data_IF_650976663651
#
_entry.id   IF_650976663651
#
_cell.length_a   1.000
_cell.length_b   1.000
_cell.length_c   1.000
_cell.angle_alpha   90.00
_cell.angle_beta   90.00
_cell.angle_gamma   90.00
#
_symmetry.space_group_name_H-M   'P 1'
#
loop_
_entity.id
_entity.type
_entity.pdbx_description
1 polymer ?
#
# COMPACT_ATOMS: atom_id res chain seq x y z
N UNK A 1 4.26 30.06 17.21
CA UNK A 1 4.07 29.54 17.94
C UNK A 1 3.86 28.04 17.85
N UNK A 2 4.73 26.81 17.54
CA UNK A 2 4.84 25.70 16.87
C UNK A 2 3.28 24.40 17.64
N UNK A 3 2.53 24.90 17.09
CA UNK A 3 1.45 23.92 17.74
C UNK A 3 1.86 22.17 17.06
N UNK A 4 2.69 21.54 18.31
CA UNK A 4 2.89 20.17 18.11
C UNK A 4 1.49 19.65 18.04
N UNK A 5 1.47 18.65 16.94
CA UNK A 5 0.50 17.64 16.81
C UNK A 5 0.52 16.43 17.95
N UNK A 6 -1.00 17.16 18.64
CA UNK A 6 -0.68 16.02 19.82
C UNK A 6 -2.08 14.97 19.72
N UNK A 7 -1.85 14.53 18.01
CA UNK A 7 -2.56 13.22 17.60
C UNK A 7 -1.15 12.23 17.68
N UNK A 8 -0.12 12.23 18.06
CA UNK A 8 1.29 11.17 17.95
C UNK A 8 1.09 10.57 18.96
N UNK A 9 0.98 10.80 20.09
CA UNK A 9 0.94 10.03 21.36
C UNK A 9 -0.24 9.19 21.89
N UNK A 10 -0.91 9.44 21.44
CA UNK A 10 -2.59 8.72 21.66
C UNK A 10 -2.62 7.97 20.21
N UNK A 11 -2.52 7.96 19.16
CA UNK A 11 -2.68 6.63 18.33
C UNK A 11 -1.44 5.90 18.24
N UNK A 12 -0.22 6.32 18.42
CA UNK A 12 0.53 5.34 18.83
C UNK A 12 0.64 4.21 19.93
N UNK A 13 -0.15 4.97 21.08
CA UNK A 13 -0.54 4.79 22.54
C UNK A 13 -1.66 3.45 21.99
N UNK A 14 -2.38 3.91 21.05
CA UNK A 14 -3.91 2.88 21.18
C UNK A 14 -3.22 1.75 19.77
N UNK A 15 -2.86 1.87 19.01
CA UNK A 15 -1.90 0.83 17.84
C UNK A 15 -1.47 -0.36 18.98
N UNK A 16 -0.50 0.54 19.49
CA UNK A 16 0.14 -0.50 20.58
C UNK A 16 -0.67 -1.69 21.45
N UNK A 17 -1.44 -0.78 21.81
CA UNK A 17 -2.02 -1.34 22.84
C UNK A 17 -3.52 -2.25 21.75
N UNK A 18 -3.81 -2.19 20.86
CA UNK A 18 -4.97 -2.60 20.00
C UNK A 18 -3.99 -4.11 19.41
N UNK A 19 -3.17 -3.99 19.38
CA UNK A 19 -2.03 -5.93 18.88
C UNK A 19 -1.95 -5.57 20.25
N UNK A 20 -1.66 -5.21 21.00
CA UNK A 20 -1.62 -6.17 22.65
C UNK A 20 -2.70 -6.88 23.50
N UNK A 21 -3.92 -6.66 23.31
CA UNK A 21 -5.31 -6.65 23.63
C UNK A 21 -5.91 -7.87 22.80
N UNK A 22 -5.33 -8.02 21.48
CA UNK A 22 -5.66 -9.35 21.09
C UNK A 22 -5.36 -10.84 21.45
N UNK A 23 -4.82 -10.52 22.65
CA UNK A 23 -3.83 -11.75 23.19
C UNK A 23 -4.91 -12.27 25.01
N UNK A 24 -5.53 -11.47 25.46
CA UNK A 24 -6.02 -11.78 26.87
C UNK A 24 -7.18 -11.67 26.68
N UNK A 25 -8.31 -13.05 27.74
CA UNK A 25 -9.07 -12.88 28.27
C UNK A 25 -8.55 -14.50 28.56
N UNK A 26 -8.45 -13.73 30.18
CA UNK A 26 -8.43 -14.68 31.34
C UNK A 26 -7.19 -14.99 32.40
N UNK A 27 -7.39 -14.44 33.89
CA UNK A 27 -6.88 -15.11 35.28
C UNK A 27 -5.67 -14.53 35.70
N UNK A 28 -5.61 -13.70 36.14
CA UNK A 28 -4.97 -13.34 37.48
C UNK A 28 -3.80 -14.12 38.04
N UNK A 29 -2.85 -13.67 37.86
CA UNK A 29 -1.93 -14.41 39.11
C UNK A 29 -0.31 -13.06 39.11
N UNK A 30 -0.15 -12.62 40.26
CA UNK A 30 0.74 -11.88 40.66
C UNK A 30 2.43 -12.79 41.08
N UNK A 31 3.23 -12.79 39.93
CA UNK A 31 4.37 -12.93 40.27
C UNK A 31 5.50 -12.19 39.05
N UNK A 32 6.70 -11.17 39.74
CA UNK A 32 7.74 -10.86 39.37
C UNK A 32 8.20 -10.85 37.71
N UNK A 33 9.19 -10.27 36.85
CA UNK A 33 9.40 -10.44 35.63
C UNK A 33 10.70 -11.07 35.28
N UNK A 34 10.17 -12.32 34.85
CA UNK A 34 11.56 -13.09 34.51
C UNK A 34 11.20 -13.38 32.84
N UNK A 35 12.94 -12.83 32.32
CA UNK A 35 12.88 -13.22 30.83
C UNK A 35 12.28 -14.41 30.22
N UNK A 36 11.27 -14.17 29.12
CA UNK A 36 10.97 -14.97 28.61
C UNK A 36 11.30 -14.48 27.26
N UNK A 37 12.00 -15.35 26.57
CA UNK A 37 12.23 -15.78 25.06
C UNK A 37 10.67 -16.02 24.13
N UNK A 38 10.48 -15.62 23.12
CA UNK A 38 9.24 -15.65 22.64
C UNK A 38 8.98 -17.35 21.97
N UNK A 39 7.59 -17.90 22.55
CA UNK A 39 7.34 -19.00 22.15
C UNK A 39 6.95 -19.16 20.65
N UNK A 40 8.17 -19.78 20.02
CA UNK A 40 7.25 -20.11 18.54
C UNK A 40 6.08 -20.76 18.00
N UNK A 41 5.14 -21.19 18.71
CA UNK A 41 4.08 -21.92 18.79
C UNK A 41 2.67 -21.17 18.49
N UNK A 42 2.41 -19.97 19.46
CA UNK A 42 1.38 -19.03 19.05
C UNK A 42 1.29 -18.38 17.51
N UNK A 43 0.29 -19.29 17.16
CA UNK A 43 -0.53 -18.11 15.96
C UNK A 43 -0.74 -16.95 16.49
N UNK A 44 0.50 -15.92 15.88
CA UNK A 44 0.17 -14.40 16.27
C UNK A 44 -0.94 -14.13 15.64
N UNK A 45 -2.31 -13.52 16.66
CA UNK A 45 -3.75 -13.41 16.46
C UNK A 45 -3.20 -12.11 14.86
N UNK A 46 -3.60 -12.15 13.64
CA UNK A 46 -3.34 -10.90 12.66
C UNK A 46 -4.31 -9.93 13.55
N UNK A 47 -3.08 -8.93 13.24
CA UNK A 47 -3.68 -7.45 13.18
C UNK A 47 -3.36 -6.80 11.80
N UNK A 48 -3.01 -6.69 10.79
CA UNK A 48 -2.89 -6.37 9.62
C UNK A 48 -2.33 -4.70 9.93
N UNK A 49 -1.93 -4.39 10.80
CA UNK A 49 -1.66 -2.79 10.90
C UNK A 49 0.17 -2.86 11.45
N UNK A 50 0.63 -1.64 11.00
CA UNK A 50 2.13 -1.08 11.08
C UNK A 50 2.14 -0.08 11.02
N UNK A 51 2.75 0.90 11.76
CA UNK A 51 2.97 2.15 11.69
C UNK A 51 4.46 2.44 11.67
N UNK A 52 4.81 3.09 10.80
CA UNK A 52 6.11 3.78 10.46
C UNK A 52 6.81 5.07 10.28
N UNK A 53 6.03 5.52 9.08
CA UNK A 53 6.61 6.75 8.79
C UNK A 53 5.79 8.12 9.41
N UNK A 54 6.53 8.96 10.03
CA UNK A 54 5.83 9.93 11.28
C UNK A 54 7.14 11.19 10.91
N UNK A 55 6.38 12.40 10.39
CA UNK A 55 6.85 13.30 10.09
C UNK A 55 6.42 14.77 11.00
N UNK A 56 6.51 15.71 10.94
CA UNK A 56 6.15 17.06 11.77
C UNK A 56 4.27 17.32 11.14
N UNK A 57 4.08 16.25 9.91
CA UNK A 57 3.05 16.66 9.07
C UNK A 57 1.96 15.64 8.26
N UNK A 58 2.60 14.35 8.78
CA UNK A 58 2.14 13.32 8.26
C UNK A 58 2.43 11.89 9.34
N UNK A 59 1.47 11.12 8.86
CA UNK A 59 1.90 9.86 9.22
C UNK A 59 1.11 8.77 8.64
N UNK A 60 2.03 8.10 8.43
CA UNK A 60 1.77 6.95 7.26
C UNK A 60 1.80 4.55 7.79
N UNK A 61 0.13 4.30 7.69
CA UNK A 61 -0.13 3.44 8.47
C UNK A 61 0.19 2.61 7.13
N UNK A 62 0.60 1.16 7.54
CA UNK A 62 0.31 -0.13 6.52
C UNK A 62 -0.37 -0.67 6.87
N UNK A 63 -1.45 -1.33 5.85
CA UNK A 63 -3.06 -2.07 6.32
C UNK A 63 -2.49 -2.98 5.52
N UNK A 64 -2.73 -4.31 6.47
CA UNK A 64 -2.29 -5.45 5.25
C UNK A 64 -3.65 -6.08 5.01
N UNK A 65 -4.04 -6.69 4.28
CA UNK A 65 -5.41 -7.25 3.30
C UNK A 65 -5.11 -8.27 3.25
N UNK A 66 -4.04 -9.38 3.33
CA UNK A 66 -3.97 -10.58 2.80
C UNK A 66 -2.28 -10.50 2.66
N UNK A 67 -1.45 -12.12 3.70
CA UNK A 67 -0.49 -12.36 3.50
C UNK A 67 -0.77 -13.82 2.71
N UNK A 68 0.51 -13.85 1.70
CA UNK A 68 0.20 -14.90 0.97
C UNK A 68 1.93 -15.67 -0.09
N UNK A 69 1.82 -16.21 -0.76
CA UNK A 69 2.65 -16.61 -1.39
C UNK A 69 2.86 -16.92 -2.42
N UNK A 70 3.99 -16.27 -3.29
CA UNK A 70 3.83 -16.15 -5.06
C UNK A 70 4.52 -16.95 -5.49
N UNK A 71 4.00 -18.11 -6.79
CA UNK A 71 5.02 -18.78 -7.28
C UNK A 71 5.99 -17.96 -7.93
N UNK A 72 6.98 -18.77 -8.51
CA UNK A 72 8.35 -18.65 -9.24
C UNK A 72 7.84 -18.27 -10.32
N UNK A 73 6.98 -19.33 -10.79
CA UNK A 73 6.24 -19.37 -12.22
C UNK A 73 5.85 -18.15 -12.87
N UNK A 74 5.33 -17.30 -12.27
CA UNK A 74 5.54 -15.96 -12.38
C UNK A 74 6.32 -14.81 -13.44
N UNK A 75 7.81 -15.42 -12.79
CA UNK A 75 8.55 -14.58 -13.34
C UNK A 75 9.54 -15.27 -14.55
N UNK A 76 8.85 -16.60 -14.27
CA UNK A 76 9.41 -17.49 -15.43
C UNK A 76 9.86 -16.84 -16.94
N UNK A 77 10.59 -17.32 -17.91
CA UNK A 77 10.88 -16.32 -19.28
C UNK A 77 10.75 -14.97 -19.31
N UNK A 78 11.08 -14.49 -18.30
CA UNK A 78 11.06 -12.86 -18.19
C UNK A 78 12.71 -12.29 -18.01
N UNK A 79 13.17 -13.22 -17.45
CA UNK A 79 15.08 -12.73 -17.41
C UNK A 79 16.07 -14.07 -17.45
N UNK A 80 15.93 -14.67 -16.49
CA UNK A 80 17.17 -15.70 -16.19
C UNK A 80 16.64 -16.82 -15.70
N UNK A 81 15.88 -17.93 -16.10
CA UNK A 81 15.54 -19.19 -15.26
C UNK A 81 16.51 -20.06 -14.71
N UNK A 82 17.66 -20.02 -14.30
CA UNK A 82 18.83 -20.86 -13.53
C UNK A 82 18.69 -19.92 -12.39
N UNK A 83 18.94 -18.20 -12.72
CA UNK A 83 19.12 -17.70 -11.60
C UNK A 83 17.85 -17.85 -10.53
N UNK A 84 16.73 -17.65 -11.15
CA UNK A 84 14.91 -17.42 -10.32
C UNK A 84 15.55 -19.26 -9.53
N UNK A 85 15.89 -20.18 -10.42
CA UNK A 85 15.75 -21.43 -9.26
C UNK A 85 16.28 -21.17 -8.26
N UNK A 86 17.54 -20.80 -8.42
CA UNK A 86 18.89 -20.67 -7.74
C UNK A 86 18.30 -19.35 -6.27
N UNK A 87 17.76 -18.53 -6.52
CA UNK A 87 17.28 -17.97 -5.99
C UNK A 87 15.66 -18.20 -4.96
N UNK A 88 14.92 -18.84 -5.70
CA UNK A 88 13.99 -19.71 -5.25
C UNK A 88 13.41 -20.82 -5.35
N UNK A 89 14.66 -21.77 -5.18
CA UNK A 89 14.66 -22.99 -4.52
C UNK A 89 13.60 -23.62 -4.49
N UNK A 90 12.29 -23.32 -3.26
CA UNK A 90 11.36 -24.03 -3.63
C UNK A 90 10.49 -23.50 -3.93
N UNK A 91 10.33 -22.72 -5.07
CA UNK A 91 9.74 -21.88 -6.21
C UNK A 91 9.13 -21.17 -5.50
N UNK A 92 8.95 -20.08 -4.52
CA UNK A 92 7.91 -19.80 -3.81
C UNK A 92 8.94 -18.84 -3.57
N UNK A 93 7.91 -17.40 -2.98
CA UNK A 93 8.52 -16.27 -2.63
C UNK A 93 7.47 -15.15 -1.34
N UNK A 94 7.29 -15.08 -0.22
CA UNK A 94 6.40 -14.07 0.58
C UNK A 94 6.24 -13.60 -0.28
N UNK A 95 5.26 -12.95 -0.30
CA UNK A 95 3.87 -12.26 -0.58
C UNK A 95 2.90 -11.19 0.04
N UNK A 96 1.94 -10.50 -0.37
CA UNK A 96 1.12 -9.47 0.54
C UNK A 96 0.31 -9.34 -0.66
N UNK A 97 -1.11 -8.46 -0.16
CA UNK A 97 -1.95 -7.52 -0.31
C UNK A 97 -1.98 -6.61 0.64
N UNK A 98 -1.61 -4.92 0.40
CA UNK A 98 -1.53 -4.40 0.99
C UNK A 98 -2.14 -3.06 0.70
N UNK A 99 -3.02 -2.02 1.82
CA UNK A 99 -3.05 -0.73 1.63
C UNK A 99 -2.57 0.33 2.19
N UNK A 100 -2.61 1.25 2.23
CA UNK A 100 -1.93 2.53 2.94
C UNK A 100 -2.65 3.61 3.37
N UNK A 101 -2.28 3.93 4.74
CA UNK A 101 -3.65 5.56 5.27
C UNK A 101 -2.45 6.20 5.43
N UNK A 102 -2.91 6.88 4.88
CA UNK A 102 -2.10 8.59 5.31
C UNK A 102 -3.00 9.63 6.47
N UNK A 103 -2.35 9.57 7.31
CA UNK A 103 -3.04 10.80 8.09
C UNK A 103 -2.12 12.28 8.01
N UNK A 104 -2.88 13.09 7.39
CA UNK A 104 -1.73 14.43 7.53
C UNK A 104 -2.16 16.01 7.25
N UNK A 105 -1.80 16.26 7.64
CA UNK A 105 -2.75 18.26 7.51
C UNK A 105 -2.08 19.22 6.70
N UNK A 106 -2.94 19.72 5.93
CA UNK A 106 -2.45 20.39 4.68
C UNK A 106 -1.44 21.33 4.56
N UNK A 107 -0.50 21.33 3.33
CA UNK A 107 0.44 22.00 3.81
C UNK A 107 0.38 23.53 3.59
N UNK A 108 -1.00 24.22 2.94
CA UNK A 108 -1.32 25.68 2.90
C UNK A 108 -2.32 26.11 4.53
N UNK A 109 -1.68 26.90 5.01
CA UNK A 109 -2.23 27.45 6.04
C UNK A 109 -2.99 28.06 5.59
N UNK A 110 -4.04 27.81 5.73
CA UNK A 110 -5.47 28.17 5.76
C UNK A 110 -6.14 28.53 6.96
N UNK A 111 -6.73 29.55 7.32
CA UNK A 111 -7.04 29.52 8.58
C UNK A 111 -8.41 28.32 8.84
N UNK A 112 -8.03 27.12 7.91
CA UNK A 112 -8.99 25.97 7.92
C UNK A 112 -8.23 24.83 7.81
N UNK A 113 -6.91 24.54 8.22
CA UNK A 113 -6.40 23.59 8.32
C UNK A 113 -7.08 22.29 8.63
N UNK A 114 -7.39 21.23 7.53
CA UNK A 114 -8.06 20.11 7.82
C UNK A 114 -7.08 18.56 7.67
N UNK A 115 -7.28 18.05 8.58
CA UNK A 115 -5.99 16.96 8.54
C UNK A 115 -7.51 15.45 7.58
N UNK A 116 -6.40 15.48 6.77
CA UNK A 116 -6.97 14.07 5.32
C UNK A 116 -6.56 12.94 5.93
N UNK A 117 -7.46 12.18 5.21
CA UNK A 117 -6.92 10.35 5.80
C UNK A 117 -7.12 10.16 4.38
N UNK A 118 -6.23 9.62 3.70
CA UNK A 118 -6.02 8.98 2.33
C UNK A 118 -6.01 7.67 2.37
N UNK A 119 -6.85 6.87 2.16
CA UNK A 119 -5.96 5.68 1.37
C UNK A 119 -5.39 5.20 0.38
N UNK A 120 -4.31 4.45 0.27
CA UNK A 120 -3.38 4.10 -1.08
C UNK A 120 -4.32 2.48 -1.51
N UNK A 121 -4.85 3.16 -2.42
CA UNK A 121 -5.64 1.62 -2.70
C UNK A 121 -6.34 0.70 -1.82
N UNK A 122 -6.95 -0.22 -1.91
CA UNK A 122 -8.49 -0.62 -0.77
C UNK A 122 -8.10 -2.40 -1.29
N UNK A 123 -7.62 -2.64 -1.45
CA UNK A 123 -7.01 -4.51 -1.26
C UNK A 123 -7.91 -5.47 -2.15
N UNK A 124 -8.09 -6.43 -1.97
CA UNK A 124 -8.74 -7.42 -2.81
C UNK A 124 -10.38 -7.38 -3.08
N UNK A 125 -10.83 -7.13 -1.78
CA UNK A 125 -12.40 -7.10 -1.00
C UNK A 125 -12.75 -8.12 -0.53
N UNK A 126 -13.50 -8.31 0.69
CA UNK A 126 -14.09 -8.98 1.52
C UNK A 126 -14.45 -10.80 0.95
N UNK A 127 -15.39 -10.54 -0.11
CA UNK A 127 -15.69 -11.35 -0.49
C UNK A 127 -14.80 -12.07 -1.26
N UNK A 128 -13.59 -11.97 -1.89
CA UNK A 128 -12.18 -12.45 -1.87
C UNK A 128 -11.28 -12.91 -0.99
N UNK A 129 -11.66 -12.65 0.10
CA UNK A 129 -10.91 -13.02 1.53
C UNK A 129 -10.05 -11.78 1.92
N UNK A 130 -10.22 -10.52 1.29
CA UNK A 130 -9.52 -9.18 1.36
C UNK A 130 -10.14 -9.11 3.39
N UNK A 131 -9.27 -8.46 4.26
CA UNK A 131 -9.34 -8.07 5.50
C UNK A 131 -9.03 -7.06 5.66
N UNK A 132 -8.94 -5.54 4.62
CA UNK A 132 -8.83 -4.56 4.97
C UNK A 132 -9.57 -3.73 5.89
N UNK A 133 -11.17 -4.11 5.91
CA UNK A 133 -11.89 -3.53 6.96
C UNK A 133 -11.68 -3.68 8.42
N UNK A 134 -10.89 -5.35 8.45
CA UNK A 134 -10.67 -5.42 9.85
C UNK A 134 -9.50 -4.67 9.84
N UNK A 135 -8.55 -4.92 9.05
CA UNK A 135 -6.84 -3.73 9.48
C UNK A 135 -7.44 -2.27 9.80
N UNK A 136 -7.98 -1.46 9.63
CA UNK A 136 -8.71 -0.16 9.45
C UNK A 136 -9.69 -0.29 10.81
N UNK A 137 -10.38 -1.13 11.28
CA UNK A 137 -10.96 -1.36 12.21
C UNK A 137 -9.49 -1.40 13.70
N UNK A 138 -9.26 -1.92 13.18
CA UNK A 138 -7.95 -2.43 14.30
C UNK A 138 -6.69 -1.08 14.62
N UNK A 139 -6.62 -0.63 13.23
CA UNK A 139 -6.49 1.15 13.16
C UNK A 139 -7.43 2.13 14.37
N UNK A 140 -8.71 1.50 14.37
CA UNK A 140 -9.52 2.36 14.76
C UNK A 140 -9.97 3.47 13.80
N UNK A 141 -9.77 3.18 12.72
CA UNK A 141 -10.36 3.86 11.50
C UNK A 141 -11.90 3.31 11.18
N UNK A 142 -12.73 4.08 11.01
CA UNK A 142 -13.88 3.99 10.15
C UNK A 142 -14.04 4.45 8.97
N UNK A 143 -14.69 3.45 7.75
CA UNK A 143 -14.36 3.93 6.57
C UNK A 143 -15.21 5.36 6.08
N UNK A 144 -15.74 5.85 6.94
CA UNK A 144 -16.71 7.04 6.48
C UNK A 144 -15.83 8.15 6.89
N UNK A 145 -14.55 7.96 7.48
CA UNK A 145 -13.40 8.69 7.76
C UNK A 145 -12.30 8.89 6.81
N UNK A 146 -12.62 8.17 5.64
CA UNK A 146 -11.76 8.46 4.66
C UNK A 146 -12.19 9.11 3.38
N UNK A 147 -11.49 10.28 3.56
CA UNK A 147 -11.45 11.23 2.83
C UNK A 147 -11.03 11.49 1.52
N UNK A 148 -10.12 10.82 1.19
CA UNK A 148 -9.71 9.84 -0.73
C UNK A 148 -9.12 8.73 -0.37
N UNK A 149 -9.59 7.85 -1.74
CA UNK A 149 -8.71 6.72 -2.14
C UNK A 149 -7.94 7.58 -3.39
N UNK A 150 -6.65 6.78 -3.03
CA UNK A 150 -5.52 7.22 -4.38
C UNK A 150 -5.28 6.19 -4.33
N UNK A 151 -5.70 5.76 -6.44
CA UNK A 151 -5.64 4.75 -6.52
C UNK A 151 -4.05 4.30 -7.44
N UNK A 152 -3.24 3.42 -6.94
CA UNK A 152 -2.04 3.15 -7.90
C UNK A 152 -2.28 2.25 -9.88
N UNK A 153 -3.84 1.85 -9.70
CA UNK A 153 -3.97 1.24 -10.71
C UNK A 153 -5.16 0.71 -10.71
N UNK A 154 -5.91 -0.18 -11.32
CA UNK A 154 -7.45 -0.61 -11.90
C UNK A 154 -7.34 -2.23 -11.30
N UNK A 155 -6.20 -3.04 -11.36
CA UNK A 155 -6.43 -4.46 -11.04
C UNK A 155 -7.58 -4.73 -9.82
N UNK A 156 -7.96 -5.37 -9.50
CA UNK A 156 -8.70 -6.05 -8.86
C UNK A 156 -8.56 -6.38 -7.14
N UNK A 157 -7.10 -6.45 -7.04
CA UNK A 157 -6.42 -6.43 -5.39
C UNK A 157 -6.27 -5.51 -5.03
N UNK A 158 -6.71 -3.98 -5.98
CA UNK A 158 -6.43 -2.80 -5.53
C UNK A 158 -7.91 -1.69 -5.31
N UNK A 159 -8.51 -2.47 -6.51
CA UNK A 159 -10.12 -1.88 -6.20
C UNK A 159 -10.90 -3.02 -5.51
N UNK A 160 -10.56 -3.92 -5.63
CA UNK A 160 -11.88 -4.86 -4.71
C UNK A 160 -12.65 -4.53 -3.39
N UNK A 161 -11.62 -3.71 -2.59
CA UNK A 161 -12.58 -3.26 -1.26
C UNK A 161 -13.08 -1.51 -1.31
N UNK A 162 -13.08 -1.58 -2.66
CA UNK A 162 -14.01 -0.05 -3.12
C UNK A 162 -15.85 -0.27 -2.87
N UNK A 163 -15.57 -1.63 -2.78
CA UNK A 163 -17.41 -1.89 -2.98
C UNK A 163 -17.53 -3.00 -1.70
N UNK A 164 -18.56 -2.42 -1.30
CA UNK A 164 -19.25 -3.36 -0.19
C UNK A 164 -20.84 -3.95 -0.52
N UNK A 165 -21.10 -4.82 -0.78
CA UNK A 165 -23.00 -5.17 -1.13
C UNK A 165 -22.74 -4.49 -2.18
N UNK A 166 -22.03 -3.78 -3.29
CA UNK A 166 -22.45 -3.12 -4.77
C UNK A 166 -22.31 -1.76 -4.06
N UNK A 167 -21.86 -1.40 -2.91
CA UNK A 167 -21.97 -0.09 -2.47
C UNK A 167 -20.61 0.59 -2.13
N UNK A 168 -20.49 1.65 -2.03
CA UNK A 168 -19.64 2.64 -1.79
C UNK A 168 -18.99 2.05 -0.50
N UNK A 169 -17.47 1.88 -0.10
CA UNK A 169 -17.19 1.08 1.02
C UNK A 169 -16.40 2.08 1.81
N UNK A 170 -16.03 3.65 1.31
CA UNK A 170 -15.80 4.45 1.76
C UNK A 170 -16.33 5.78 1.33
N UNK A 171 -17.73 6.27 2.17
CA UNK A 171 -19.01 7.14 1.57
C UNK A 171 -18.56 8.13 1.09
N UNK A 172 -17.69 8.60 2.20
CA UNK A 172 -17.27 10.27 2.23
C UNK A 172 -15.82 10.14 1.25
N UNK A 173 -15.36 9.06 0.81
CA UNK A 173 -13.96 9.05 -0.22
C UNK A 173 -14.35 10.02 -1.73
N UNK A 174 -13.20 10.63 -1.70
CA UNK A 174 -13.08 10.85 -3.31
C UNK A 174 -12.15 9.89 -4.24
N UNK A 175 -12.54 9.11 -5.18
CA UNK A 175 -11.26 8.59 -6.01
C UNK A 175 -10.47 9.52 -6.71
N UNK A 176 -9.46 8.99 -6.85
CA UNK A 176 -7.71 9.56 -8.03
C UNK A 176 -7.14 9.00 -8.13
N UNK A 177 -6.69 9.04 -8.94
CA UNK A 177 -6.25 8.08 -10.36
C UNK A 177 -5.50 8.80 -11.34
N UNK A 178 -4.76 8.31 -12.31
CA UNK A 178 -4.45 8.72 -13.32
C UNK A 178 -4.76 8.89 -14.79
N UNK A 179 -5.00 10.09 -15.30
CA UNK A 179 -5.95 10.06 -16.37
C UNK A 179 -5.73 8.99 -17.84
N UNK A 180 -4.03 8.69 -17.54
CA UNK A 180 -3.72 7.68 -18.16
C UNK A 180 -4.51 5.80 -17.82
N UNK A 181 -4.52 6.05 -16.84
CA UNK A 181 -4.71 4.64 -16.23
C UNK A 181 -6.54 4.78 -16.00
N UNK A 182 -7.30 5.63 -16.23
CA UNK A 182 -8.49 5.91 -16.29
C UNK A 182 -9.06 5.46 -18.38
N UNK A 183 -8.10 6.40 -18.78
CA UNK A 183 -7.97 5.90 -19.93
C UNK A 183 -8.24 4.62 -21.06
N UNK A 184 -7.38 3.90 -19.96
CA UNK A 184 -6.34 2.24 -20.26
C UNK A 184 -7.54 1.46 -20.27
N UNK A 185 -8.37 1.66 -18.93
CA UNK A 185 -9.67 0.95 -18.17
C UNK A 185 -10.61 1.55 -19.00
N UNK A 186 -10.91 2.58 -19.67
CA UNK A 186 -12.10 2.72 -20.07
C UNK A 186 -13.01 2.02 -21.32
N UNK A 187 -14.03 2.38 -21.72
CA UNK A 187 -14.62 1.75 -22.74
C UNK A 187 -13.74 1.14 -24.11
N UNK A 188 -13.06 2.29 -24.68
CA UNK A 188 -12.30 2.45 -25.59
C UNK A 188 -10.83 2.04 -25.53
N UNK A 189 -10.51 1.88 -24.73
CA UNK A 189 -9.16 1.62 -23.62
C UNK A 189 -8.44 0.16 -24.08
N UNK A 190 -7.59 -0.25 -23.85
CA UNK A 190 -6.70 -1.48 -24.43
C UNK A 190 -6.96 -2.60 -23.21
N UNK A 191 -7.64 -1.87 -21.74
CA UNK A 191 -8.22 -2.89 -20.82
C UNK A 191 -9.66 -2.71 -20.76
N UNK A 192 -10.30 -2.42 -22.18
CA UNK A 192 -11.63 -2.38 -21.93
C UNK A 192 -12.39 -4.10 -21.43
N UNK A 193 -11.90 -5.17 -22.16
CA UNK A 193 -12.04 -6.54 -21.71
C UNK A 193 -12.17 -6.49 -20.39
N UNK A 194 -11.54 -6.08 -19.58
CA UNK A 194 -11.28 -6.72 -17.80
C UNK A 194 -11.78 -5.47 -16.84
N UNK A 195 -12.88 -4.59 -17.63
CA UNK A 195 -12.99 -3.29 -16.78
C UNK A 195 -14.25 -3.56 -16.19
N UNK A 196 -14.70 -4.91 -16.15
CA UNK A 196 -16.24 -4.79 -15.43
C UNK A 196 -16.45 -4.49 -14.16
N UNK A 197 -15.22 -4.89 -13.20
CA UNK A 197 -15.17 -3.95 -11.44
C UNK A 197 -15.28 -2.55 -12.01
N UNK A 198 -14.18 -1.98 -12.38
CA UNK A 198 -14.23 -0.73 -12.59
C UNK A 198 -15.45 0.10 -12.98
N UNK A 199 -16.19 -0.27 -13.95
CA UNK A 199 -17.01 -0.32 -14.37
C UNK A 199 -18.33 -0.19 -13.09
N UNK A 200 -18.58 -0.89 -12.09
CA UNK A 200 -18.91 -1.18 -11.04
C UNK A 200 -18.80 0.13 -10.31
N UNK A 201 -17.70 0.60 -9.98
CA UNK A 201 -16.87 1.20 -9.21
C UNK A 201 -17.35 2.58 -9.34
N UNK A 202 -17.40 2.66 -10.84
CA UNK A 202 -17.32 4.19 -11.51
C UNK A 202 -19.28 4.84 -11.56
N UNK A 203 -20.00 3.43 -11.31
CA UNK A 203 -21.36 3.81 -10.78
C UNK A 203 -21.60 4.16 -9.78
N UNK A 204 -20.92 3.23 -8.51
CA UNK A 204 -21.00 3.60 -7.11
C UNK A 204 -20.41 5.03 -6.65
N UNK A 205 -19.53 5.41 -7.54
CA UNK A 205 -18.49 6.57 -7.21
C UNK A 205 -18.96 7.76 -7.80
N UNK A 206 -20.37 7.81 -8.68
CA UNK A 206 -20.24 8.67 -9.76
C UNK A 206 -20.17 10.20 -9.04
N UNK A 207 -19.89 11.35 -9.82
CA UNK A 207 -19.10 12.73 -9.31
C UNK A 207 -18.08 12.42 -8.17
N UNK A 208 -17.30 11.51 -7.80
CA UNK A 208 -16.82 11.60 -6.80
C UNK A 208 -15.50 10.99 -7.01
N UNK A 209 -15.16 11.03 -8.78
CA UNK A 209 -13.76 10.27 -9.11
C UNK A 209 -13.02 11.89 -10.16
N UNK A 210 -11.65 11.46 -9.39
CA UNK A 210 -10.76 12.71 -9.79
C UNK A 210 -10.03 12.48 -10.92
N UNK A 211 -9.49 12.67 -11.79
CA UNK A 211 -8.21 12.13 -12.38
C UNK A 211 -7.28 12.73 -12.65
N UNK A 212 -5.91 12.95 -12.20
CA UNK A 212 -4.48 14.09 -12.58
C UNK A 212 -3.41 13.35 -13.41
N UNK A 213 -2.62 13.97 -13.56
CA UNK A 213 -1.69 14.07 -14.35
C UNK A 213 -0.10 14.11 -14.07
N UNK A 214 0.74 13.25 -14.80
CA UNK A 214 2.28 12.82 -13.96
C UNK A 214 2.83 14.37 -12.93
N UNK A 215 3.23 13.98 -11.82
CA UNK A 215 3.70 15.22 -10.92
C UNK A 215 3.14 16.38 -10.86
N UNK A 216 1.76 15.87 -10.54
CA UNK A 216 0.92 16.47 -10.03
C UNK A 216 0.61 16.18 -8.40
N UNK A 217 0.61 17.97 -7.45
CA UNK A 217 0.13 17.72 -6.30
C UNK A 217 -1.01 17.71 -5.97
N UNK A 218 -1.71 16.35 -4.75
CA UNK A 218 -2.68 16.15 -4.77
C UNK A 218 -3.03 16.93 -3.54
N UNK A 219 -4.27 16.65 -2.58
CA UNK A 219 -4.67 17.14 -1.08
C UNK A 219 -4.00 17.58 -0.88
N UNK A 220 -3.94 18.99 -1.40
CA UNK A 220 -3.01 20.23 -0.35
C UNK A 220 -1.83 19.78 -0.34
N UNK A 221 -1.45 19.55 -0.96
CA UNK A 221 0.50 19.11 -1.31
C UNK A 221 0.80 18.21 -0.83
N UNK A 222 -0.07 17.05 0.14
CA UNK A 222 0.52 16.34 0.87
C UNK A 222 0.89 15.04 0.54
N UNK A 223 0.45 14.76 -0.61
CA UNK A 223 0.80 13.76 -2.24
C UNK A 223 1.32 14.61 -3.21
N UNK A 224 2.37 13.81 -4.01
CA UNK A 224 3.09 13.98 -4.90
C UNK A 224 2.63 13.02 -5.53
N UNK A 225 1.65 12.94 -7.20
CA UNK A 225 1.57 11.37 -7.75
C UNK A 225 2.55 11.88 -8.63
N UNK A 226 3.35 10.28 -9.34
CA UNK A 226 4.31 10.15 -10.45
C UNK A 226 3.70 9.24 -11.33
N UNK A 227 3.87 9.26 -12.37
CA UNK A 227 3.78 8.12 -13.12
C UNK A 227 4.92 6.98 -13.17
N UNK A 228 4.21 5.89 -12.78
CA UNK A 228 5.36 4.49 -13.14
C UNK A 228 4.82 3.67 -14.25
N UNK A 229 5.07 3.90 -15.06
CA UNK A 229 4.16 3.09 -16.02
C UNK A 229 5.14 1.67 -16.57
N UNK A 230 4.21 0.89 -16.88
CA UNK A 230 5.13 -0.64 -17.27
C UNK A 230 4.00 -2.02 -16.80
N UNK A 231 3.94 -1.70 -15.44
CA UNK A 231 2.64 -2.86 -15.09
C UNK A 231 1.50 -2.56 -15.26
N UNK A 232 0.84 -1.50 -15.16
CA UNK A 232 -0.42 -1.25 -16.40
C UNK A 232 0.09 0.40 -16.65
N UNK A 233 -0.82 0.85 -18.04
CA UNK A 233 -0.52 1.86 -18.80
C UNK A 233 -0.07 3.05 -18.06
N UNK A 234 -0.99 3.38 -16.84
CA UNK A 234 -1.35 4.45 -15.78
C UNK A 234 -0.74 4.62 -14.02
N UNK A 235 0.08 2.85 -14.45
CA UNK A 235 0.39 2.82 -12.88
C UNK A 235 1.06 3.99 -12.45
N UNK A 236 1.04 4.45 -11.12
CA UNK A 236 1.20 5.50 -10.31
C UNK A 236 2.02 5.18 -9.05
N UNK A 237 2.94 5.85 -8.64
CA UNK A 237 3.59 5.81 -7.62
C UNK A 237 3.11 7.28 -6.80
N UNK A 238 3.23 7.54 -5.26
CA UNK A 238 2.68 8.76 -4.69
C UNK A 238 3.99 8.64 -3.53
N UNK A 239 4.27 9.88 -3.80
CA UNK A 239 5.01 10.76 -2.56
C UNK A 239 4.63 11.54 -1.66
N UNK A 240 5.16 10.75 -0.57
CA UNK A 240 3.94 11.68 0.47
C UNK A 240 5.07 12.09 1.34
N UNK A 241 4.85 13.86 1.64
CA UNK A 241 5.22 14.35 2.64
C UNK A 241 7.13 14.04 2.69
N UNK A 242 7.39 14.13 1.45
CA UNK A 242 8.97 13.40 1.49
C UNK A 242 9.64 12.45 2.75
N UNK A 243 8.67 12.05 2.76
CA UNK A 243 8.72 10.44 4.13
C UNK A 243 9.20 8.82 3.32
N UNK A 244 7.34 8.92 2.18
CA UNK A 244 6.94 7.17 2.59
C UNK A 244 7.02 7.61 0.49
N UNK A 245 7.40 6.78 -0.23
CA UNK A 245 6.87 6.92 -1.45
C UNK A 245 5.65 5.37 -1.63
N UNK A 246 4.54 5.43 -1.92
CA UNK A 246 3.76 4.10 -2.05
C UNK A 246 3.71 4.05 -3.41
N UNK A 247 4.83 2.60 -3.67
CA UNK A 247 4.84 2.28 -5.02
C UNK A 247 3.77 1.02 -5.77
N UNK A 248 2.77 0.48 -4.66
CA UNK A 248 1.34 -0.12 -5.67
C UNK A 248 2.31 -1.35 -6.18
N UNK A 249 2.17 -1.71 -7.44
CA UNK A 249 2.76 -3.13 -8.07
C UNK A 249 4.32 -2.53 -8.81
N UNK A 250 5.09 -1.95 -8.59
CA UNK A 250 6.09 -2.19 -8.67
C UNK A 250 7.04 -2.86 -8.26
N UNK A 251 6.96 -3.74 -7.22
CA UNK A 251 7.45 -5.02 -7.25
C UNK A 251 6.11 -6.01 -6.93
N UNK A 252 6.26 -7.33 -7.09
CA UNK A 252 5.48 -8.65 -6.81
C UNK A 252 5.98 -9.56 -5.77
N UNK A 253 7.41 -9.81 -6.14
CA UNK A 253 8.36 -10.18 -5.21
C UNK A 253 9.42 -9.23 -4.62
N UNK A 254 8.89 -8.73 -3.27
CA UNK A 254 10.14 -8.20 -2.81
C UNK A 254 11.68 -8.26 -2.33
N UNK A 255 11.89 -9.82 -2.25
CA UNK A 255 13.34 -10.21 -1.82
C UNK A 255 13.90 -10.44 -3.49
N UNK A 256 13.04 -11.03 -4.10
CA UNK A 256 13.41 -11.18 -5.75
C UNK A 256 13.90 -9.44 -6.48
N UNK A 257 13.15 -9.29 -6.55
CA UNK A 257 12.73 -7.67 -7.30
C UNK A 257 13.35 -6.43 -7.28
N UNK A 258 14.32 -6.57 -5.41
CA UNK A 258 14.88 -5.08 -5.19
C UNK A 258 16.13 -5.57 -5.66
N UNK A 259 16.79 -6.90 -5.23
CA UNK A 259 17.97 -7.14 -6.15
C UNK A 259 18.53 -7.47 -7.37
N UNK A 260 17.25 -7.69 -8.08
CA UNK A 260 16.79 -8.52 -9.46
C UNK A 260 15.95 -7.81 -10.24
N UNK A 261 15.83 -6.29 -10.45
CA UNK A 261 14.62 -5.56 -10.78
C UNK A 261 14.34 -5.73 -12.45
N UNK A 262 15.43 -6.52 -13.09
CA UNK A 262 14.74 -7.13 -14.66
C UNK A 262 13.90 -8.27 -14.56
N UNK A 263 13.11 -8.41 -13.58
CA UNK A 263 12.80 -10.03 -13.41
C UNK A 263 11.14 -9.44 -13.53
N UNK A 264 10.32 -9.51 -14.34
CA UNK A 264 9.00 -9.19 -14.55
C UNK A 264 8.42 -10.05 -14.09
N UNK A 265 6.99 -9.85 -13.22
CA UNK A 265 6.24 -10.89 -13.23
C UNK A 265 5.16 -10.87 -14.53
N UNK A 266 4.26 -11.93 -14.84
CA UNK A 266 3.48 -12.22 -16.26
C UNK A 266 2.32 -11.19 -16.04
N UNK A 267 1.95 -10.37 -15.04
CA UNK A 267 0.74 -9.29 -14.83
C UNK A 267 1.91 -8.20 -15.68
N UNK A 268 2.76 -7.73 -15.95
CA UNK A 268 3.63 -6.72 -16.01
C UNK A 268 3.15 -7.00 -17.70
N UNK A 269 2.27 -5.42 -18.29
CA UNK A 269 1.35 -5.35 -19.54
C UNK A 269 2.74 -5.36 -20.15
N UNK A 270 3.49 -4.28 -19.98
CA UNK A 270 4.84 -3.94 -20.78
C UNK A 270 6.30 -4.12 -19.91
N UNK A 271 6.61 -5.45 -19.71
CA UNK A 271 7.72 -5.80 -19.25
C UNK A 271 9.25 -5.36 -19.25
N UNK A 272 9.16 -4.46 -20.58
CA UNK A 272 10.51 -3.74 -20.86
C UNK A 272 10.63 -2.32 -20.17
N UNK A 273 9.09 -1.84 -19.90
CA UNK A 273 9.01 -0.88 -19.27
C UNK A 273 9.14 -0.80 -17.64
N UNK A 274 7.98 -1.66 -17.27
CA UNK A 274 7.77 -2.24 -15.97
C UNK A 274 9.34 -2.17 -15.01
N UNK A 275 10.08 -2.90 -16.21
CA UNK A 275 11.64 -3.30 -15.55
C UNK A 275 12.73 -1.90 -15.51
N UNK A 276 12.34 -1.10 -16.40
CA UNK A 276 13.26 -0.05 -16.45
C UNK A 276 12.32 1.18 -15.62
N UNK A 277 11.01 1.15 -15.62
CA UNK A 277 10.43 2.20 -14.35
C UNK A 277 10.73 1.60 -12.59
N UNK A 278 10.88 0.35 -12.75
CA UNK A 278 11.44 -0.25 -11.18
C UNK A 278 13.06 0.00 -11.28
N UNK A 279 13.66 -0.22 -11.89
CA UNK A 279 15.25 0.26 -11.69
C UNK A 279 15.43 1.49 -11.57
N UNK A 280 14.47 2.49 -11.84
CA UNK A 280 15.13 3.91 -12.16
C UNK A 280 14.09 4.22 -10.43
N UNK A 281 13.18 3.82 -9.85
CA UNK A 281 12.86 4.30 -8.65
C UNK A 281 13.29 4.09 -7.44
N UNK A 282 13.86 1.99 -7.66
CA UNK A 282 14.59 1.48 -6.84
C UNK A 282 16.01 2.49 -6.35
N UNK A 283 16.55 2.86 -7.82
CA UNK A 283 18.46 3.57 -7.70
C UNK A 283 18.04 4.83 -7.24
N UNK A 284 16.58 5.39 -7.20
CA UNK A 284 16.05 6.64 -6.52
C UNK A 284 16.12 6.22 -5.19
N UNK A 285 15.13 5.57 -4.51
CA UNK A 285 15.06 5.41 -3.60
C UNK A 285 16.43 5.13 -2.75
N UNK A 286 17.30 4.34 -3.19
CA UNK A 286 19.06 3.51 -2.73
C UNK A 286 19.47 4.89 -2.50
N UNK A 287 19.28 6.26 -3.05
CA UNK A 287 19.89 7.13 -2.40
C UNK A 287 19.66 8.44 -1.84
N UNK A 288 18.33 8.26 -1.55
CA UNK A 288 17.54 8.55 -0.47
C UNK A 288 16.91 8.24 0.84
N UNK A 289 16.50 8.55 2.05
CA UNK A 289 16.72 8.58 3.13
C UNK A 289 14.68 8.03 3.08
N UNK A 290 14.06 8.01 1.67
CA UNK A 290 12.81 7.80 1.84
C UNK A 290 12.47 6.03 2.21
N UNK A 291 11.21 5.80 3.37
CA UNK A 291 10.75 4.63 2.99
C UNK A 291 9.95 4.45 1.46
N UNK A 292 10.01 3.37 1.34
CA UNK A 292 9.04 2.72 0.45
C UNK A 292 7.63 1.71 0.90
N UNK A 293 6.88 1.68 -0.37
CA UNK A 293 5.56 0.58 0.73
C UNK A 293 4.51 0.04 -0.19
N UNK A 294 5.00 -1.28 -0.55
CA UNK A 294 4.96 -1.71 -2.49
C UNK A 294 3.51 -2.90 -1.37
N UNK A 295 2.63 -2.75 -2.50
CA UNK A 295 1.00 -3.53 -2.68
C UNK A 295 1.66 -4.80 -2.20
N UNK A 296 2.66 -5.72 -3.05
CA UNK A 296 2.87 -6.90 -2.61
C UNK A 296 3.86 -7.50 -2.09
N UNK A 297 4.84 -6.36 -1.15
CA UNK A 297 5.85 -6.46 -0.38
C UNK A 297 5.59 -7.38 1.14
N UNK A 298 5.63 -8.22 1.47
CA UNK A 298 5.65 -8.91 2.69
C UNK A 298 6.11 -7.93 3.96
N UNK A 299 7.00 -7.21 3.68
CA UNK A 299 7.40 -5.69 4.81
C UNK A 299 6.54 -4.82 4.38
N UNK A 300 5.66 -4.14 5.13
CA UNK A 300 5.28 -3.15 4.98
C UNK A 300 5.93 -1.67 4.74
N UNK A 301 7.20 -1.77 5.12
CA UNK A 301 7.42 -0.54 5.12
C UNK A 301 9.35 -0.92 4.62
N UNK A 302 9.95 -0.30 4.15
CA UNK A 302 11.45 -0.73 3.09
C UNK A 302 12.22 0.49 2.97
N UNK A 303 13.64 1.01 3.67
CA UNK A 303 14.33 1.84 3.55
C UNK A 303 15.61 0.88 3.00
N UNK A 304 16.26 0.96 1.76
CA UNK A 304 17.06 1.12 0.58
C UNK A 304 18.28 1.29 0.96
N UNK A 305 18.32 2.80 1.59
CA UNK A 305 19.58 3.29 2.05
C UNK A 305 20.15 2.40 3.44
N UNK A 306 19.64 1.97 4.14
CA UNK A 306 20.04 1.80 5.22
C UNK A 306 20.12 0.14 5.08
N UNK A 307 19.34 -0.64 4.10
CA UNK A 307 19.69 -2.08 4.06
C UNK A 307 20.97 -2.19 3.29
N UNK A 308 21.63 -0.93 2.56
CA UNK A 308 22.81 -1.12 1.57
C UNK A 308 23.97 -1.08 2.78
N UNK A 309 23.39 0.53 3.98
CA UNK A 309 24.52 0.19 4.90
C UNK A 309 25.12 -1.28 5.78
N UNK A 310 23.67 -1.97 5.80
CA UNK A 310 24.14 -3.33 6.46
C UNK A 310 24.51 -4.75 5.73
N UNK A 311 24.68 -4.76 4.40
CA UNK A 311 25.50 -5.62 3.86
C UNK A 311 27.05 -5.27 3.78
#
# INVERSE_FOLDING_TARGET
MKRTILLTTTVLLMLATACQNAGSTDETDTTTPDTIAPDSNTKQKWCGVSLLCESDKSMTIGLGDMENEMSSDLFRGSYNDQLLDSLLPDGKTPSAINAFLVIGDSEYQSSDSRTHRILFDAGLGADKGGRLMESLKNAEIKPAEIDAVCLTHLHTDHIGGLLLDGKKAFPNATLYLSQEEYDAWSDRGPLAAKNGLWKQVMEAYEGHIVTFHDSERLLDGIVVARLAPGHTPGHTVYEVDGTCMIVGDLLHAQDLQIDHPQFNANYDMNPKQAAATRKRILDELSKSSLYFAGAHCHEHFINLHDRAKNL
#
